data_IF_295134005806
#
_entry.id   IF_295134005806
#
_cell.length_a   1.000
_cell.length_b   1.000
_cell.length_c   1.000
_cell.angle_alpha   90.00
_cell.angle_beta   90.00
_cell.angle_gamma   90.00
#
_symmetry.space_group_name_H-M   'P 1'
#
loop_
_entity.id
_entity.type
_entity.pdbx_description
1 polymer ?
#
# COMPACT_ATOMS: atom_id res chain seq x y z
N UNK A 1 -9.16 16.77 41.29
CA UNK A 1 -9.75 18.19 40.55
C UNK A 1 -9.01 18.28 39.27
N UNK A 2 -7.61 18.22 39.53
CA UNK A 2 -6.49 18.37 38.19
C UNK A 2 -6.35 17.25 37.21
N UNK A 3 -6.71 16.46 37.35
CA UNK A 3 -7.12 15.12 36.18
C UNK A 3 -8.06 15.19 35.23
N UNK A 4 -9.30 15.47 35.84
CA UNK A 4 -10.73 15.84 35.43
C UNK A 4 -10.30 16.76 33.94
N UNK A 5 -9.55 17.79 34.65
CA UNK A 5 -9.96 18.84 33.75
C UNK A 5 -8.66 18.86 33.23
N UNK A 6 -7.87 17.92 32.65
CA UNK A 6 -6.57 17.21 31.65
C UNK A 6 -7.50 16.79 30.63
N UNK A 7 -8.15 15.89 31.12
CA UNK A 7 -9.04 15.04 30.09
C UNK A 7 -10.29 15.92 29.52
N UNK A 8 -11.36 16.41 29.93
CA UNK A 8 -11.75 17.23 29.79
C UNK A 8 -11.28 18.02 28.60
N UNK A 9 -9.98 18.97 28.86
CA UNK A 9 -9.24 19.16 27.42
C UNK A 9 -8.60 18.70 26.34
N UNK A 10 -8.35 17.29 26.96
CA UNK A 10 -7.78 16.52 25.86
C UNK A 10 -8.98 15.99 25.13
N UNK A 11 -10.22 15.83 25.59
CA UNK A 11 -12.01 15.31 24.93
C UNK A 11 -12.16 16.43 23.77
N UNK A 12 -11.88 17.98 24.43
CA UNK A 12 -12.42 19.12 23.53
C UNK A 12 -11.20 19.57 22.51
N UNK A 13 -10.11 18.88 22.32
CA UNK A 13 -9.21 18.79 21.13
C UNK A 13 -9.72 17.73 20.23
N UNK A 14 -9.81 16.63 21.01
CA UNK A 14 -9.83 15.48 20.12
C UNK A 14 -11.12 15.87 19.51
N UNK A 15 -12.45 15.77 19.83
CA UNK A 15 -13.58 16.12 19.38
C UNK A 15 -13.73 16.88 17.45
N UNK A 16 -12.99 17.83 18.01
CA UNK A 16 -12.89 18.52 16.45
C UNK A 16 -11.73 17.67 15.20
N UNK A 17 -11.01 17.07 16.00
CA UNK A 17 -9.88 16.16 15.49
C UNK A 17 -10.41 14.90 14.35
N UNK A 18 -11.64 13.97 15.11
CA UNK A 18 -12.53 13.15 15.45
C UNK A 18 -13.65 13.33 14.32
N UNK A 19 -13.77 14.86 14.20
CA UNK A 19 -15.03 14.52 13.33
C UNK A 19 -14.44 14.99 11.75
N UNK A 20 -13.11 16.40 11.92
CA UNK A 20 -12.87 16.23 10.65
C UNK A 20 -11.89 15.03 10.09
N UNK A 21 -11.91 13.99 10.86
CA UNK A 21 -11.52 13.16 10.10
C UNK A 21 -12.25 11.68 10.00
N UNK A 22 -13.55 11.51 10.52
CA UNK A 22 -14.95 11.17 10.32
C UNK A 22 -15.84 11.50 9.26
N UNK A 23 -16.23 12.79 9.16
CA UNK A 23 -17.31 13.39 8.42
C UNK A 23 -17.02 13.22 6.67
N UNK A 24 -15.71 12.94 6.46
CA UNK A 24 -15.69 12.69 5.17
C UNK A 24 -15.69 11.05 4.61
N UNK A 25 -15.45 10.01 5.56
CA UNK A 25 -15.99 8.68 5.53
C UNK A 25 -17.27 8.76 5.84
N UNK A 26 -18.16 9.44 6.47
CA UNK A 26 -19.66 9.01 6.76
C UNK A 26 -20.35 9.76 5.58
N UNK A 27 -19.83 10.60 4.93
CA UNK A 27 -20.63 10.97 3.76
C UNK A 27 -20.36 9.53 2.76
N UNK A 28 -19.34 9.60 2.33
CA UNK A 28 -18.87 8.46 1.41
C UNK A 28 -20.20 6.95 2.24
N UNK A 29 -20.07 7.19 3.08
CA UNK A 29 -20.83 5.78 3.54
C UNK A 29 -22.25 5.95 3.36
N UNK A 30 -22.81 7.62 3.46
CA UNK A 30 -23.80 8.17 3.22
C UNK A 30 -24.48 7.97 1.96
N UNK A 31 -23.52 8.37 0.61
CA UNK A 31 -23.74 8.02 -0.39
C UNK A 31 -23.86 6.86 -1.10
N UNK A 32 -23.52 5.95 -0.57
CA UNK A 32 -23.30 4.67 -0.97
C UNK A 32 -24.81 3.70 -0.56
N UNK A 33 -24.95 4.24 0.18
CA UNK A 33 -26.27 3.58 0.98
C UNK A 33 -27.73 4.78 0.07
N UNK A 34 -27.44 5.46 -0.59
CA UNK A 34 -28.64 6.62 -0.98
C UNK A 34 -28.99 6.11 -2.73
N UNK A 35 -29.92 6.70 -3.01
CA UNK A 35 -30.39 6.43 -4.64
C UNK A 35 -29.98 7.47 -4.96
N UNK A 36 -29.56 7.49 -6.42
CA UNK A 36 -29.15 8.69 -6.91
C UNK A 36 -29.72 10.15 -6.61
N UNK A 37 -31.49 10.06 -6.53
CA UNK A 37 -32.02 11.65 -6.48
C UNK A 37 -31.42 12.08 -5.32
N UNK A 38 -31.78 11.45 -4.32
CA UNK A 38 -31.45 11.87 -3.11
C UNK A 38 -29.68 12.04 -2.15
N UNK A 39 -28.69 11.19 -3.04
CA UNK A 39 -27.25 11.44 -2.67
C UNK A 39 -27.10 13.17 -2.52
N UNK A 40 -27.76 13.71 -3.38
CA UNK A 40 -27.14 15.44 -3.00
C UNK A 40 -28.26 15.87 -2.35
N UNK A 41 -29.52 15.11 -1.48
CA UNK A 41 -30.19 16.09 -0.84
C UNK A 41 -29.83 17.01 0.49
N UNK A 42 -28.34 17.00 0.59
CA UNK A 42 -27.97 17.45 1.96
C UNK A 42 -28.18 17.28 3.35
N UNK A 43 -29.14 15.99 2.99
CA UNK A 43 -30.01 15.21 4.58
C UNK A 43 -28.49 14.65 5.35
N UNK A 44 -28.46 14.71 6.40
CA UNK A 44 -27.66 14.08 7.03
C UNK A 44 -27.86 12.38 7.30
N UNK A 45 -29.00 12.24 6.94
CA UNK A 45 -29.75 10.84 6.70
C UNK A 45 -30.51 10.45 5.52
N UNK A 46 -30.74 9.42 4.71
CA UNK A 46 -31.55 9.35 3.53
C UNK A 46 -32.41 9.13 3.82
N UNK A 47 -33.87 9.27 3.38
CA UNK A 47 -34.80 9.36 3.55
C UNK A 47 -35.51 7.59 3.49
N UNK A 48 -34.59 7.05 2.47
CA UNK A 48 -34.85 5.87 1.60
C UNK A 48 -33.61 5.16 1.64
N UNK A 49 -33.03 4.47 3.03
CA UNK A 49 -31.55 3.94 2.86
C UNK A 49 -31.74 2.56 1.90
N UNK A 50 -31.06 2.44 0.66
CA UNK A 50 -30.85 1.23 -0.20
C UNK A 50 -29.70 0.45 -0.18
N UNK A 51 -29.29 -1.08 0.03
CA UNK A 51 -27.72 -1.38 -0.48
C UNK A 51 -27.90 -2.10 -2.15
N UNK A 52 -29.27 -1.39 -2.59
CA UNK A 52 -28.97 -1.71 -4.44
C UNK A 52 -27.58 -1.28 -4.82
N UNK A 53 -26.86 -0.81 -4.15
CA UNK A 53 -25.50 0.01 -4.88
C UNK A 53 -24.82 -1.68 -4.93
N UNK A 54 -24.67 -1.77 -3.42
CA UNK A 54 -23.37 -3.09 -3.53
C UNK A 54 -24.14 -4.22 -4.09
N UNK A 55 -25.62 -4.38 -4.37
CA UNK A 55 -25.93 -5.54 -5.25
C UNK A 55 -25.56 -5.20 -6.75
N UNK A 56 -25.86 -4.10 -6.68
CA UNK A 56 -25.32 -3.97 -8.32
C UNK A 56 -23.80 -3.75 -8.52
N UNK A 57 -22.63 -4.04 -7.67
CA UNK A 57 -21.23 -4.40 -7.60
C UNK A 57 -21.52 -5.82 -7.59
N UNK A 58 -21.96 -6.39 -6.98
CA UNK A 58 -21.33 -8.31 -6.41
C UNK A 58 -22.07 -8.84 -7.74
N UNK A 59 -23.46 -8.38 -8.87
CA UNK A 59 -23.66 -8.78 -9.54
C UNK A 59 -23.54 -8.33 -10.99
N UNK A 60 -22.21 -7.37 -11.01
CA UNK A 60 -21.48 -6.74 -11.83
C UNK A 60 -22.98 -6.14 -13.20
N UNK A 61 -23.78 -5.55 -12.53
CA UNK A 61 -24.85 -4.93 -13.49
C UNK A 61 -24.76 -3.26 -14.23
N UNK A 62 -23.94 -2.79 -13.72
CA UNK A 62 -23.25 -1.59 -14.05
C UNK A 62 -22.52 -1.16 -15.38
N UNK A 63 -22.39 -0.79 -16.40
CA UNK A 63 -21.36 -0.40 -17.48
C UNK A 63 -20.18 -0.25 -16.99
N UNK A 64 -20.02 0.01 -16.04
CA UNK A 64 -18.46 0.49 -15.53
C UNK A 64 -17.95 -0.77 -14.25
N UNK A 65 -18.89 -1.55 -14.04
CA UNK A 65 -18.66 -2.81 -13.23
C UNK A 65 -18.49 -4.30 -13.46
N UNK A 66 -18.79 -4.63 -15.19
CA UNK A 66 -19.09 -5.48 -15.86
C UNK A 66 -17.97 -6.53 -15.80
N UNK A 67 -16.76 -5.91 -15.08
CA UNK A 67 -15.39 -6.76 -14.30
C UNK A 67 -14.59 -6.54 -13.05
N UNK A 68 -15.77 -6.16 -12.70
CA UNK A 68 -15.42 -5.84 -11.13
C UNK A 68 -14.53 -7.16 -10.28
N UNK A 69 -14.87 -7.93 -10.27
CA UNK A 69 -14.11 -9.60 -9.76
C UNK A 69 -12.97 -9.37 -10.29
N UNK A 70 -12.77 -9.18 -11.76
CA UNK A 70 -11.64 -9.07 -12.12
C UNK A 70 -10.52 -8.26 -11.91
N UNK A 71 -11.26 -6.99 -12.14
CA UNK A 71 -10.03 -5.76 -11.49
C UNK A 71 -9.65 -6.11 -10.37
N UNK A 72 -10.74 -5.93 -9.04
CA UNK A 72 -10.52 -6.41 -7.62
C UNK A 72 -9.33 -7.44 -7.48
N UNK A 73 -9.07 -8.90 -7.99
CA UNK A 73 -8.45 -9.66 -8.13
C UNK A 73 -6.87 -9.13 -8.63
N UNK A 74 -7.47 -8.56 -9.95
CA UNK A 74 -5.77 -7.83 -10.59
C UNK A 74 -4.89 -6.82 -9.48
N UNK A 75 -6.06 -5.85 -8.75
CA UNK A 75 -5.50 -5.21 -7.87
C UNK A 75 -4.84 -5.77 -6.16
N UNK A 76 -5.39 -6.71 -5.97
CA UNK A 76 -5.10 -7.69 -4.84
C UNK A 76 -3.40 -8.55 -5.13
N UNK A 77 -3.40 -9.09 -6.92
CA UNK A 77 -2.74 -10.72 -7.25
C UNK A 77 -1.11 -9.10 -7.49
N UNK A 78 -1.34 -7.82 -8.17
CA UNK A 78 -0.62 -7.07 -8.22
C UNK A 78 0.10 -6.66 -7.09
N UNK A 79 -0.91 -6.32 -5.96
CA UNK A 79 -0.19 -5.49 -4.56
C UNK A 79 0.83 -6.36 -3.94
N UNK A 80 0.17 -7.73 -3.60
CA UNK A 80 0.88 -9.27 -3.64
C UNK A 80 2.19 -9.46 -4.17
N UNK A 81 2.37 -9.56 -5.44
CA UNK A 81 2.98 -9.37 -6.17
C UNK A 81 4.49 -8.64 -5.85
N UNK A 82 3.98 -7.68 -6.06
CA UNK A 82 4.72 -6.28 -5.16
C UNK A 82 5.47 -6.14 -4.33
N UNK A 83 4.61 -6.86 -3.33
CA UNK A 83 4.83 -6.87 -2.12
C UNK A 83 6.30 -7.94 -1.44
N UNK A 84 6.02 -8.76 -2.49
CA UNK A 84 6.59 -10.48 -2.41
C UNK A 84 8.24 -10.08 -3.15
N UNK A 85 7.97 -9.33 -3.96
CA UNK A 85 9.51 -9.11 -4.99
C UNK A 85 9.91 -7.99 -4.30
N UNK A 86 9.33 -7.22 -3.95
CA UNK A 86 10.16 -6.18 -3.15
C UNK A 86 10.60 -6.57 -1.76
N UNK A 87 10.00 -7.55 -1.05
CA UNK A 87 10.86 -7.75 0.07
C UNK A 87 11.58 -8.86 0.00
N UNK A 88 11.63 -9.62 -1.14
CA UNK A 88 12.50 -10.57 -1.52
C UNK A 88 13.89 -9.61 -1.94
N UNK A 89 13.71 -8.65 -2.89
CA UNK A 89 15.21 -7.80 -2.93
C UNK A 89 15.56 -6.93 -1.75
N UNK A 90 14.76 -6.58 -1.26
CA UNK A 90 14.64 -5.77 -0.03
C UNK A 90 15.78 -6.58 0.94
N UNK A 91 15.19 -7.29 1.03
CA UNK A 91 15.89 -8.08 2.20
C UNK A 91 17.04 -8.56 1.84
N UNK A 92 17.52 -9.48 1.09
CA UNK A 92 19.05 -9.77 0.44
C UNK A 92 19.57 -8.77 0.28
N UNK A 93 19.30 -7.51 -0.11
CA UNK A 93 19.78 -6.56 -0.73
C UNK A 93 20.74 -6.23 0.80
N UNK A 94 19.44 -5.35 2.00
CA UNK A 94 20.15 -5.21 2.94
C UNK A 94 21.08 -6.21 3.80
N UNK A 95 20.18 -7.26 3.59
CA UNK A 95 21.45 -8.74 4.28
C UNK A 95 23.00 -8.38 3.74
N UNK A 96 22.91 -8.04 2.54
CA UNK A 96 24.58 -8.12 1.70
C UNK A 96 25.00 -6.92 2.20
N UNK A 97 24.07 -5.67 2.20
CA UNK A 97 25.05 -4.38 2.51
C UNK A 97 25.39 -4.22 4.22
N UNK A 98 24.62 -4.87 5.10
CA UNK A 98 24.98 -4.71 6.77
C UNK A 98 25.48 -6.33 7.32
N UNK A 99 25.34 -7.25 6.96
CA UNK A 99 25.60 -8.20 6.96
C UNK A 99 27.17 -8.91 6.55
N UNK A 100 26.97 -8.84 5.41
CA UNK A 100 28.38 -9.53 4.44
C UNK A 100 28.81 -8.08 4.23
N UNK A 101 28.93 -6.76 4.49
CA UNK A 101 29.72 -5.75 4.29
C UNK A 101 29.93 -5.61 2.51
N UNK A 102 29.25 -5.73 1.37
CA UNK A 102 29.71 -5.69 0.25
C UNK A 102 30.26 -4.47 0.19
N UNK A 103 31.56 -4.39 -0.94
CA UNK A 103 31.97 -2.99 -0.75
C UNK A 103 31.01 -2.29 -1.99
N UNK A 104 31.26 -1.11 -2.06
CA UNK A 104 30.32 0.01 -2.24
C UNK A 104 28.82 -0.13 -1.95
N UNK A 105 27.89 -1.29 -1.37
CA UNK A 105 26.59 -1.42 -1.02
C UNK A 105 25.63 0.01 -0.84
N UNK A 106 26.73 0.55 0.79
CA UNK A 106 26.29 1.48 1.17
C UNK A 106 26.28 2.97 -0.08
N UNK A 107 27.45 3.29 -1.09
CA UNK A 107 27.10 4.01 -2.02
C UNK A 107 25.99 3.68 -3.30
N UNK A 108 25.57 2.42 -3.17
CA UNK A 108 24.46 2.06 -3.90
C UNK A 108 23.10 2.02 -3.72
N UNK A 109 23.12 2.16 -2.01
CA UNK A 109 21.60 2.09 -1.46
C UNK A 109 21.45 3.97 -1.08
N UNK A 110 22.39 4.48 -1.69
CA UNK A 110 22.49 5.97 -1.44
C UNK A 110 21.80 6.52 -2.65
N UNK A 111 22.39 6.36 -3.55
CA UNK A 111 22.34 6.46 -4.49
C UNK A 111 20.74 6.32 -5.42
N UNK A 112 20.80 5.10 -5.08
CA UNK A 112 19.19 4.71 -5.35
C UNK A 112 18.57 5.34 -4.34
N UNK A 113 18.55 5.85 -3.10
CA UNK A 113 17.67 6.88 -2.60
C UNK A 113 17.34 8.24 -2.80
N UNK A 114 17.72 8.45 -4.01
CA UNK A 114 18.13 9.86 -4.49
C UNK A 114 17.08 9.89 -5.71
N UNK A 115 16.38 8.57 -6.15
CA UNK A 115 15.55 8.86 -7.10
C UNK A 115 14.19 8.81 -6.24
N UNK A 116 14.32 9.18 -5.31
CA UNK A 116 13.08 9.86 -4.49
C UNK A 116 13.08 11.17 -4.36
N UNK A 117 13.93 12.05 -5.35
CA UNK A 117 14.28 13.48 -5.10
C UNK A 117 13.07 13.93 -6.39
N UNK A 118 13.11 12.68 -7.68
CA UNK A 118 12.32 12.60 -8.64
C UNK A 118 11.18 12.87 -8.68
N UNK A 119 9.74 13.63 -8.38
CA UNK A 119 8.63 12.99 -8.33
C UNK A 119 8.02 11.46 -9.40
N UNK A 120 7.73 11.12 -9.08
CA UNK A 120 7.15 9.40 -9.03
C UNK A 120 6.40 9.69 -10.64
N UNK A 121 5.67 10.86 -10.88
CA UNK A 121 4.90 11.13 -11.76
C UNK A 121 5.92 11.52 -13.06
N UNK A 122 7.26 12.05 -13.22
CA UNK A 122 7.84 12.23 -14.13
C UNK A 122 8.54 10.81 -14.77
N UNK A 123 8.65 10.15 -13.53
CA UNK A 123 9.47 8.49 -14.44
C UNK A 123 8.60 8.28 -15.28
N UNK A 124 7.05 8.48 -15.19
CA UNK A 124 5.91 7.88 -15.42
C UNK A 124 6.13 7.31 -17.30
N UNK A 125 6.05 8.65 -17.56
CA UNK A 125 6.61 7.95 -19.53
C UNK A 125 7.97 7.36 -20.20
N UNK A 126 9.21 7.55 -18.98
CA UNK A 126 10.08 6.92 -19.48
C UNK A 126 9.95 5.18 -19.12
N UNK A 127 9.31 5.08 -18.14
CA UNK A 127 8.55 3.62 -17.84
C UNK A 127 7.68 3.21 -18.93
N UNK A 128 6.59 3.63 -19.17
CA UNK A 128 5.84 3.17 -20.07
C UNK A 128 6.83 2.88 -21.25
N UNK A 129 7.79 3.84 -21.97
CA UNK A 129 8.07 3.31 -22.91
C UNK A 129 9.54 2.72 -23.05
N UNK A 130 9.82 2.01 -21.13
CA UNK A 130 10.51 0.92 -21.24
C UNK A 130 10.05 0.00 -21.11
N UNK A 131 8.52 -0.33 -20.66
CA UNK A 131 7.78 -1.56 -20.60
C UNK A 131 7.00 -2.03 -22.45
N UNK A 132 7.20 -0.79 -22.87
CA UNK A 132 6.69 -1.19 -24.68
C UNK A 132 8.04 -1.62 -25.69
N UNK A 133 9.26 -1.48 -24.99
CA UNK A 133 10.57 -1.88 -25.33
C UNK A 133 10.90 -3.22 -25.27
N UNK A 134 10.02 -3.97 -23.74
CA UNK A 134 10.29 -5.10 -23.59
C UNK A 134 8.90 -5.93 -24.23
N UNK A 135 7.75 -5.51 -24.50
CA UNK A 135 6.71 -5.73 -24.87
C UNK A 135 5.62 -5.92 -23.57
N UNK A 136 5.94 -5.39 -22.61
CA UNK A 136 5.33 -5.55 -21.06
C UNK A 136 3.96 -4.73 -21.06
N UNK A 137 3.94 -3.97 -22.57
CA UNK A 137 2.43 -3.30 -21.87
C UNK A 137 1.10 -3.96 -22.56
N UNK A 138 0.10 -3.69 -21.46
CA UNK A 138 -1.10 -4.49 -21.14
C UNK A 138 -0.71 -5.41 -20.52
N UNK A 139 0.17 -5.94 -19.43
CA UNK A 139 0.68 -7.16 -19.12
C UNK A 139 0.71 -6.59 -17.26
N UNK A 140 -0.24 -7.07 -16.73
CA UNK A 140 -0.39 -7.07 -15.09
C UNK A 140 1.55 -7.05 -14.55
N UNK A 141 2.57 -7.19 -15.93
CA UNK A 141 3.45 -7.90 -15.02
C UNK A 141 4.40 -6.74 -15.24
N UNK A 142 4.13 -5.61 -16.12
CA UNK A 142 4.30 -4.01 -16.50
C UNK A 142 4.40 -3.35 -14.86
N UNK A 143 3.04 -3.60 -14.33
CA UNK A 143 2.90 -2.25 -13.14
C UNK A 143 3.49 -3.03 -11.85
N UNK A 144 3.97 -4.49 -11.96
CA UNK A 144 4.33 -5.24 -10.80
C UNK A 144 5.81 -4.88 -10.91
N UNK A 145 6.66 -4.67 -12.46
CA UNK A 145 7.98 -4.18 -12.40
C UNK A 145 8.38 -2.80 -12.14
N UNK A 146 7.53 -2.30 -12.55
CA UNK A 146 7.28 -0.57 -12.19
C UNK A 146 7.31 -0.36 -11.09
N UNK A 147 6.17 -0.65 -9.87
CA UNK A 147 5.86 -0.57 -8.33
C UNK A 147 7.06 -1.71 -7.75
N UNK A 148 7.64 -2.46 -8.12
CA UNK A 148 8.95 -2.71 -7.42
C UNK A 148 10.30 -1.79 -7.43
N UNK A 149 10.39 -1.70 -8.88
CA UNK A 149 11.47 0.04 -8.74
C UNK A 149 11.50 1.05 -8.45
N UNK A 150 9.76 1.62 -7.91
CA UNK A 150 9.50 2.92 -7.32
C UNK A 150 9.77 2.33 -5.43
N UNK A 151 9.70 0.77 -5.25
CA UNK A 151 9.20 0.71 -3.51
C UNK A 151 10.73 0.22 -3.29
N UNK A 152 11.68 -0.42 -3.81
CA UNK A 152 12.60 -1.38 -3.54
C UNK A 152 13.92 0.07 -2.97
N UNK A 153 14.13 0.83 -3.27
CA UNK A 153 15.36 1.47 -2.44
C UNK A 153 14.63 2.09 -1.19
N UNK A 154 13.62 2.89 -0.66
CA UNK A 154 13.11 2.78 0.37
C UNK A 154 12.97 1.38 0.61
N UNK A 155 12.65 0.35 0.85
CA UNK A 155 12.57 -0.80 1.19
C UNK A 155 14.05 -1.37 1.78
N UNK A 156 14.67 -1.44 0.76
CA UNK A 156 16.06 -1.63 1.44
C UNK A 156 16.76 -0.82 2.14
N UNK A 157 16.53 1.01 2.45
CA UNK A 157 17.23 1.24 3.13
C UNK A 157 16.09 1.10 4.52
N UNK A 158 15.12 0.91 4.97
CA UNK A 158 14.34 0.87 6.13
C UNK A 158 14.97 -0.73 6.32
N UNK A 159 15.15 -1.80 5.59
CA UNK A 159 15.68 -2.87 6.52
C UNK A 159 16.92 -3.00 6.91
N UNK A 160 17.36 -2.36 5.96
CA UNK A 160 19.14 -1.94 6.51
C UNK A 160 19.54 -1.41 7.69
N UNK A 161 18.26 -0.43 7.81
CA UNK A 161 18.78 0.52 9.39
C UNK A 161 17.92 -0.67 10.41
N UNK A 162 17.16 -1.55 10.04
CA UNK A 162 16.52 -2.64 11.03
C UNK A 162 17.53 -3.32 11.22
N UNK A 163 18.00 -3.66 9.89
CA UNK A 163 19.37 -4.68 10.13
C UNK A 163 20.53 -4.39 11.02
N UNK A 164 20.95 -3.26 10.60
CA UNK A 164 21.92 -2.49 11.82
C UNK A 164 21.81 -2.73 13.34
N UNK A 165 20.53 -2.39 13.56
CA UNK A 165 20.28 -2.89 15.41
C UNK A 165 20.58 -4.03 15.66
N UNK A 166 20.30 -4.67 14.77
CA UNK A 166 20.91 -6.37 15.43
C UNK A 166 22.29 -6.95 15.63
N UNK A 167 22.58 -7.33 16.69
CA UNK A 167 23.63 -7.59 17.72
C UNK A 167 24.45 -8.47 16.18
N UNK A 168 25.81 -8.20 16.39
CA UNK A 168 26.56 -9.00 15.55
C UNK A 168 27.06 -9.89 16.07
N UNK A 169 27.00 -10.33 17.42
CA UNK A 169 27.50 -11.10 18.13
C UNK A 169 26.48 -13.05 17.71
N UNK A 170 25.44 -12.55 17.32
CA UNK A 170 24.66 -13.91 16.46
C UNK A 170 25.18 -14.10 15.45
N UNK A 171 25.72 -13.06 14.31
CA UNK A 171 26.15 -14.02 13.80
C UNK A 171 27.82 -14.33 13.41
N UNK A 172 28.70 -13.86 14.44
CA UNK A 172 29.86 -14.58 14.72
C UNK A 172 29.51 -16.09 15.37
N UNK A 173 28.47 -16.50 16.49
CA UNK A 173 27.94 -17.31 16.72
C UNK A 173 27.33 -18.32 15.73
N UNK A 174 27.12 -17.85 15.19
CA UNK A 174 26.11 -18.71 13.81
C UNK A 174 27.42 -19.21 12.71
N UNK A 175 28.62 -18.24 12.77
CA UNK A 175 29.37 -19.02 11.74
C UNK A 175 30.76 -19.36 12.45
N UNK A 176 30.83 -19.32 13.85
CA UNK A 176 31.38 -20.70 14.50
C UNK A 176 30.93 -21.92 15.01
N UNK A 177 29.08 -22.04 15.16
CA UNK A 177 28.72 -23.22 14.25
C UNK A 177 28.60 -23.42 12.97
N UNK A 178 29.32 -22.99 11.96
CA UNK A 178 30.09 -23.46 10.59
C UNK A 178 28.42 -23.09 9.70
N UNK A 179 27.84 -22.39 10.03
CA UNK A 179 26.85 -21.60 8.87
C UNK A 179 26.98 -20.95 8.27
N UNK A 180 26.63 -21.16 7.11
CA UNK A 180 26.89 -20.84 5.47
C UNK A 180 26.14 -19.79 5.83
N UNK A 181 26.67 -17.97 4.33
CA UNK A 181 25.85 -17.43 4.41
C UNK A 181 24.46 -17.31 4.33
N UNK A 182 24.07 -18.52 3.43
CA UNK A 182 22.10 -18.67 3.03
C UNK A 182 21.67 -19.42 4.25
N UNK A 183 22.31 -20.26 5.15
CA UNK A 183 21.92 -20.19 6.76
C UNK A 183 22.04 -19.59 7.63
N UNK A 184 23.12 -18.12 7.48
CA UNK A 184 22.77 -17.22 8.17
C UNK A 184 21.46 -16.45 8.32
N UNK A 185 21.78 -16.16 6.72
CA UNK A 185 20.05 -15.51 6.30
C UNK A 185 18.82 -16.05 6.47
N UNK A 186 18.66 -17.12 5.89
CA UNK A 186 17.22 -17.73 6.47
C UNK A 186 17.27 -18.44 7.78
N UNK A 187 17.84 -18.85 8.57
CA UNK A 187 17.43 -19.43 10.32
C UNK A 187 17.89 -18.53 11.01
N UNK A 188 18.90 -17.15 11.00
CA UNK A 188 19.10 -16.42 11.61
C UNK A 188 18.35 -14.87 11.57
N UNK A 189 18.82 -14.36 10.44
CA UNK A 189 18.25 -13.09 9.58
C UNK A 189 17.02 -12.72 9.82
N UNK A 190 16.09 -13.61 8.95
CA UNK A 190 14.76 -13.26 8.57
C UNK A 190 13.97 -13.39 9.58
N UNK A 191 14.20 -14.48 10.78
CA UNK A 191 13.42 -14.98 11.47
C UNK A 191 13.69 -13.20 12.63
N UNK A 192 14.63 -12.82 12.51
CA UNK A 192 14.71 -11.80 13.41
C UNK A 192 14.24 -10.39 12.76
N UNK A 193 14.66 -10.16 11.43
CA UNK A 193 13.83 -9.24 10.82
C UNK A 193 12.45 -9.41 10.53
N UNK A 194 11.82 -10.28 11.29
CA UNK A 194 10.20 -10.47 10.64
C UNK A 194 9.20 -8.86 11.03
N UNK A 195 9.21 -8.57 12.32
CA UNK A 195 8.64 -7.39 12.29
C UNK A 195 8.78 -6.17 11.27
N UNK A 196 10.35 -5.98 10.74
CA UNK A 196 10.40 -4.84 10.14
C UNK A 196 10.33 -5.45 8.79
N UNK A 197 10.48 -7.07 8.26
CA UNK A 197 9.89 -7.24 6.88
C UNK A 197 7.98 -7.61 6.57
N UNK A 198 7.56 -7.64 7.55
CA UNK A 198 6.02 -7.43 7.65
C UNK A 198 5.47 -5.86 7.54
N UNK A 199 6.13 -4.76 8.03
CA UNK A 199 6.42 -3.62 8.13
C UNK A 199 6.48 -2.81 6.51
N UNK A 200 7.43 -3.25 6.17
CA UNK A 200 7.64 -2.99 4.76
C UNK A 200 6.98 -3.63 3.87
N UNK A 201 6.85 -4.95 3.71
CA UNK A 201 5.56 -6.04 3.12
C UNK A 201 4.19 -5.00 2.63
N UNK A 202 3.87 -5.02 3.80
CA UNK A 202 2.47 -3.96 3.95
C UNK A 202 2.49 -2.78 3.35
N UNK A 203 3.80 -1.89 3.70
CA UNK A 203 3.80 -0.50 2.87
C UNK A 203 4.04 -0.93 1.71
N UNK A 204 5.05 -2.03 1.00
CA UNK A 204 4.82 -2.18 -0.80
C UNK A 204 3.59 -2.56 -1.37
N UNK A 205 2.70 -3.36 -0.84
CA UNK A 205 1.40 -4.14 -1.41
C UNK A 205 0.25 -2.25 -0.58
N UNK A 206 0.33 -2.20 0.13
CA UNK A 206 -0.80 -0.55 0.25
C UNK A 206 0.37 0.75 -0.83
N UNK A 207 1.45 0.30 -1.57
CA UNK A 207 1.87 1.55 -2.35
C UNK A 207 1.34 1.04 -3.63
N UNK A 208 1.28 -0.28 -4.13
CA UNK A 208 0.59 -0.71 -5.29
C UNK A 208 -0.48 -0.97 -5.10
N UNK A 209 -1.08 -1.18 -4.20
CA UNK A 209 -2.70 -0.78 -4.18
C UNK A 209 -3.04 0.27 -4.74
N UNK A 210 -2.81 1.18 -4.20
CA UNK A 210 -3.45 2.71 -4.56
C UNK A 210 -2.88 3.80 -5.40
N UNK A 211 -1.82 2.75 -6.53
CA UNK A 211 -1.51 3.03 -7.52
C UNK A 211 -2.50 3.17 -8.88
N UNK A 212 -2.43 4.83 -9.14
CA UNK A 212 -3.67 5.00 -9.99
C UNK A 212 -2.70 5.13 -11.69
N UNK A 213 -1.44 6.28 -11.58
CA UNK A 213 -1.44 6.68 -12.46
C UNK A 213 -0.63 5.51 -13.21
N UNK A 214 0.21 5.22 -12.47
CA UNK A 214 1.29 3.67 -13.51
C UNK A 214 0.17 2.54 -13.93
N UNK A 215 -0.71 2.54 -13.34
CA UNK A 215 -2.11 1.09 -13.78
C UNK A 215 -2.51 1.59 -14.64
N UNK A 216 -2.81 3.11 -15.06
CA UNK A 216 -3.56 3.74 -15.93
C UNK A 216 -2.83 3.97 -17.29
N UNK A 217 -1.70 4.21 -16.97
CA UNK A 217 -0.87 4.44 -18.24
C UNK A 217 -0.77 2.87 -18.71
N UNK A 218 -0.57 1.70 -17.86
CA UNK A 218 0.06 0.30 -18.28
C UNK A 218 -0.89 -0.36 -19.05
N UNK A 219 -1.72 -0.19 -18.14
CA UNK A 219 -2.96 -1.52 -18.63
C UNK A 219 -3.91 -0.45 -18.78
N UNK A 220 -4.46 -1.12 -20.50
CA UNK A 220 -5.51 -0.50 -21.40
C UNK A 220 -6.71 -1.66 -21.62
N UNK A 221 -6.68 -2.92 -21.37
CA UNK A 221 -7.96 -3.34 -21.53
C UNK A 221 -8.81 -3.64 -20.19
N UNK A 222 -10.04 -3.95 -19.83
CA UNK A 222 -10.39 -3.59 -19.29
C UNK A 222 -10.74 -5.26 -18.16
N UNK A 223 -10.00 -6.16 -18.79
CA UNK A 223 -9.59 -7.38 -18.12
C UNK A 223 -8.60 -7.31 -17.41
N UNK A 224 -7.64 -6.63 -17.45
CA UNK A 224 -6.61 -6.26 -17.67
C UNK A 224 -6.25 -5.17 -16.25
N UNK A 225 -6.94 -4.38 -16.33
CA UNK A 225 -6.86 -2.81 -15.25
C UNK A 225 -7.21 -3.05 -14.39
N UNK A 226 -6.88 -2.32 -13.00
CA UNK A 226 -6.70 -2.02 -11.72
C UNK A 226 -8.11 -2.01 -11.11
N UNK A 227 -8.31 -2.03 -10.07
CA UNK A 227 -9.72 -1.46 -9.04
C UNK A 227 -9.52 -0.08 -9.40
N UNK A 228 -8.60 0.09 -9.16
CA UNK A 228 -8.64 1.99 -9.14
C UNK A 228 -8.71 2.75 -10.26
N UNK A 229 -8.08 2.11 -11.69
CA UNK A 229 -8.49 2.94 -12.76
C UNK A 229 -10.01 2.40 -12.97
N UNK A 230 -10.78 1.28 -12.50
CA UNK A 230 -11.75 1.35 -13.00
C UNK A 230 -12.86 2.63 -12.39
N UNK A 231 -12.34 2.69 -11.35
CA UNK A 231 -12.94 3.25 -10.19
C UNK A 231 -12.76 5.53 -10.86
N UNK A 232 -11.84 5.68 -11.78
CA UNK A 232 -11.46 6.84 -12.24
C UNK A 232 -11.96 6.84 -13.61
N UNK A 233 -12.82 5.88 -14.62
CA UNK A 233 -14.01 5.92 -15.42
C UNK A 233 -15.36 6.69 -14.85
N UNK A 234 -16.01 6.31 -13.51
CA UNK A 234 -16.62 7.10 -12.89
C UNK A 234 -17.08 8.52 -13.02
N UNK A 235 -15.79 9.10 -12.75
CA UNK A 235 -15.58 10.27 -13.18
C UNK A 235 -15.81 11.29 -14.41
N UNK A 236 -15.51 10.19 -15.32
CA UNK A 236 -15.24 10.83 -16.25
C UNK A 236 -16.65 11.07 -17.34
N UNK A 237 -17.37 10.69 -16.86
CA UNK A 237 -18.80 10.87 -17.22
C UNK A 237 -19.76 12.35 -16.64
N UNK A 238 -20.37 12.95 -17.58
CA UNK A 238 -21.30 13.77 -17.22
C UNK A 238 -22.26 13.57 -16.26
N UNK A 239 -22.87 12.76 -16.51
CA UNK A 239 -23.46 11.96 -15.42
C UNK A 239 -23.62 10.84 -14.54
N UNK A 240 -22.20 11.06 -13.47
CA UNK A 240 -21.50 10.03 -13.01
C UNK A 240 -22.47 9.93 -11.75
N UNK A 241 -22.57 8.16 -11.58
CA UNK A 241 -23.36 7.66 -10.42
C UNK A 241 -22.50 7.24 -9.31
N UNK A 242 -22.58 8.82 -8.23
CA UNK A 242 -21.85 8.86 -7.22
C UNK A 242 -22.55 7.85 -6.45
N UNK A 243 -23.73 7.52 -6.19
CA UNK A 243 -23.57 6.57 -4.97
C UNK A 243 -23.02 5.25 -5.15
N UNK A 244 -22.98 4.79 -6.81
CA UNK A 244 -22.22 3.25 -7.08
C UNK A 244 -20.58 3.33 -6.71
N UNK A 245 -19.94 4.81 -7.21
CA UNK A 245 -19.06 5.01 -7.15
C UNK A 245 -18.61 4.92 -5.56
N UNK A 246 -19.61 5.49 -4.61
CA UNK A 246 -18.37 5.91 -2.96
C UNK A 246 -19.23 4.56 -2.51
N UNK A 247 -20.45 3.37 -3.30
CA UNK A 247 -20.39 2.06 -2.58
C UNK A 247 -19.03 1.19 -3.10
N UNK A 248 -18.71 1.37 -4.06
CA UNK A 248 -17.42 0.55 -4.81
C UNK A 248 -16.29 0.90 -4.14
N UNK A 249 -16.05 2.40 -4.11
CA UNK A 249 -14.77 2.85 -2.76
C UNK A 249 -14.74 2.55 -1.48
N UNK A 250 -16.05 2.59 -1.58
CA UNK A 250 -15.87 1.29 0.27
C UNK A 250 -15.55 -0.21 0.02
N UNK A 251 -15.86 -0.76 -0.83
CA UNK A 251 -15.56 -2.16 -0.88
C UNK A 251 -13.83 -2.19 -1.33
N UNK A 252 -14.03 -1.21 -2.37
CA UNK A 252 -11.89 -0.86 -2.88
C UNK A 252 -11.39 -0.67 -1.08
N UNK A 253 -12.01 -0.35 -0.12
CA UNK A 253 -10.83 0.05 0.94
C UNK A 253 -11.49 -0.78 1.74
N UNK A 254 -11.91 -1.98 1.85
CA UNK A 254 -11.96 -3.31 2.52
C UNK A 254 -10.81 -3.69 2.91
N UNK A 255 -9.89 -4.69 1.48
CA UNK A 255 -8.74 -5.01 1.23
C UNK A 255 -7.61 -4.53 2.31
N UNK A 256 -7.44 -3.16 1.94
CA UNK A 256 -6.31 -2.64 2.76
C UNK A 256 -6.27 -2.39 4.36
N UNK A 257 -8.07 -1.93 4.45
CA UNK A 257 -8.16 -1.74 5.93
C UNK A 257 -7.40 -2.67 6.61
N UNK A 258 -8.22 -3.82 5.95
CA UNK A 258 -7.82 -5.48 6.55
C UNK A 258 -6.51 -5.67 6.78
N UNK A 259 -5.55 -5.46 5.98
CA UNK A 259 -4.46 -5.70 5.73
C UNK A 259 -3.78 -4.91 7.23
N UNK A 260 -4.15 -3.14 6.82
CA UNK A 260 -3.63 -2.50 7.75
C UNK A 260 -3.80 -3.37 9.21
N UNK A 261 -5.11 -3.57 10.03
CA UNK A 261 -5.68 -4.23 11.02
C UNK A 261 -4.97 -5.37 10.91
N UNK A 262 -4.69 -6.03 10.53
CA UNK A 262 -4.18 -7.64 10.90
C UNK A 262 -2.59 -7.27 11.07
N UNK A 263 -1.70 -5.87 10.39
CA UNK A 263 -0.31 -6.22 10.54
C UNK A 263 0.03 -4.86 11.47
N UNK A 264 -0.96 -4.44 11.97
CA UNK A 264 -0.74 -2.85 12.60
C UNK A 264 0.18 -3.11 14.18
N UNK A 265 0.25 -3.88 14.65
CA UNK A 265 0.87 -4.16 15.77
C UNK A 265 2.65 -4.08 15.09
N UNK A 266 2.74 -5.05 14.18
CA UNK A 266 4.84 -5.38 13.79
C UNK A 266 4.88 -3.90 13.17
N UNK A 267 3.66 -3.15 12.51
CA UNK A 267 4.36 -1.50 12.30
C UNK A 267 4.29 -0.58 13.16
N UNK A 268 3.66 -0.86 14.45
CA UNK A 268 4.05 -0.04 15.75
C UNK A 268 5.26 -0.61 16.26
N UNK A 269 5.55 -1.73 16.20
CA UNK A 269 6.84 -2.37 17.45
C UNK A 269 8.13 -1.74 15.76
N UNK A 270 8.27 -1.66 14.48
CA UNK A 270 9.23 -0.98 13.96
C UNK A 270 9.39 0.48 14.37
N UNK A 271 8.19 1.01 14.55
CA UNK A 271 8.34 3.08 14.78
C UNK A 271 8.85 2.98 15.96
N UNK A 272 8.56 2.44 17.11
CA UNK A 272 8.71 2.61 18.46
C UNK A 272 10.10 2.02 19.01
N UNK A 273 10.88 1.09 17.89
CA UNK A 273 11.97 1.07 18.47
C UNK A 273 12.97 1.99 18.12
N UNK A 274 12.84 3.16 17.57
CA UNK A 274 13.66 4.37 16.88
C UNK A 274 13.60 5.43 17.80
N UNK A 275 12.07 5.49 18.69
CA UNK A 275 12.11 6.43 19.70
C UNK A 275 12.83 6.52 20.86
N UNK A 276 12.91 5.26 21.63
CA UNK A 276 13.50 5.22 22.68
C UNK A 276 15.07 5.06 22.57
N UNK A 277 15.76 6.59 22.99
CA UNK A 277 17.09 6.67 23.35
C UNK A 277 17.01 6.41 24.67
N UNK A 278 17.58 5.87 25.41
CA UNK A 278 18.19 5.95 26.80
C UNK A 278 19.20 6.61 26.57
#
# INVERSE_FOLDING_TARGET
MRRFSKDALLLLVAIPILLWTLLPIYHIFLFSISSKDSAFSGALWPDQPTLRNFGTIVREEHFYLHHFWVQIFNSLWIACAVGALTLAIASCAAFAISRLKVRGGRAVMNLALFTYFIPAAFLAIPMYKAMGMYGLLNSRWSLVLAMVTLAAPYAIWVLKQASDKLPYELDEAARIDGATPLQLFRLVYLPLMAPSLVAIGTYALLLAWNEYLYAYLLLSHETTITLAVALGHFISADDSPWELLMATGLVYALPPAAIYYAFRRFMVAGLTSGAVKS
#
